data_IF_912086505520
#
_entry.id   IF_912086505520
#
_cell.length_a   1.000
_cell.length_b   1.000
_cell.length_c   1.000
_cell.angle_alpha   90.00
_cell.angle_beta   90.00
_cell.angle_gamma   90.00
#
_symmetry.space_group_name_H-M   'P 1'
#
loop_
_entity.id
_entity.type
_entity.pdbx_description
1 polymer ?
#
# COMPACT_ATOMS: atom_id res chain seq x y z
N UNK A 1 -18.29 8.93 13.97
CA UNK A 1 -19.39 9.04 13.65
C UNK A 1 -19.23 8.93 12.07
N UNK A 2 -19.99 7.91 11.71
CA UNK A 2 -19.48 7.82 9.95
C UNK A 2 -20.49 8.79 9.10
N UNK A 3 -19.35 9.11 7.99
CA UNK A 3 -19.54 10.06 6.93
C UNK A 3 -20.23 9.75 6.19
N UNK A 4 -20.79 9.12 6.11
CA UNK A 4 -22.48 8.37 5.20
C UNK A 4 -23.28 8.82 5.80
N UNK A 5 -23.71 9.00 6.80
CA UNK A 5 -24.38 9.78 7.93
C UNK A 5 -25.11 11.47 7.73
N UNK A 6 -23.95 11.74 7.28
CA UNK A 6 -23.89 13.29 7.14
C UNK A 6 -24.11 13.53 6.18
N UNK A 7 -23.43 12.98 5.13
CA UNK A 7 -23.75 13.40 3.59
C UNK A 7 -24.89 12.55 2.77
N UNK A 8 -24.73 11.56 2.95
CA UNK A 8 -26.00 10.98 1.85
C UNK A 8 -27.55 11.58 1.77
N UNK A 9 -27.93 12.04 3.06
CA UNK A 9 -29.27 12.88 3.35
C UNK A 9 -29.28 13.89 2.39
N UNK A 10 -27.98 14.77 2.27
CA UNK A 10 -27.73 16.12 1.58
C UNK A 10 -27.24 16.04 0.10
N UNK A 11 -27.22 14.94 -0.14
CA UNK A 11 -26.72 14.60 -1.74
C UNK A 11 -28.02 14.89 -2.46
N UNK A 12 -27.91 15.92 -4.01
CA UNK A 12 -28.90 15.81 -4.76
C UNK A 12 -29.42 14.45 -5.35
N UNK A 13 -30.60 14.21 -5.76
CA UNK A 13 -30.70 12.92 -6.26
C UNK A 13 -29.91 12.45 -7.47
N UNK A 14 -29.40 11.55 -7.59
CA UNK A 14 -28.44 10.73 -8.27
C UNK A 14 -28.56 10.92 -9.92
N UNK A 15 -27.80 11.26 -10.87
CA UNK A 15 -28.21 11.72 -12.10
C UNK A 15 -28.42 10.29 -12.63
N UNK A 16 -29.50 9.85 -13.71
CA UNK A 16 -29.60 8.96 -14.80
C UNK A 16 -28.35 8.27 -15.45
N UNK A 17 -28.36 7.39 -15.77
CA UNK A 17 -27.10 6.79 -16.64
C UNK A 17 -25.95 5.90 -15.68
N UNK A 18 -25.15 5.39 -16.37
CA UNK A 18 -23.97 5.12 -16.18
C UNK A 18 -22.87 5.99 -15.85
N UNK A 19 -22.17 6.42 -14.87
CA UNK A 19 -21.75 7.74 -14.57
C UNK A 19 -20.67 7.02 -13.66
N UNK A 20 -19.50 7.23 -13.49
CA UNK A 20 -18.98 7.04 -12.14
C UNK A 20 -17.82 8.26 -11.43
N UNK A 21 -17.92 9.47 -12.24
CA UNK A 21 -17.45 10.95 -11.73
C UNK A 21 -19.26 11.97 -11.81
N UNK A 22 -19.15 12.75 -10.47
CA UNK A 22 -20.01 13.30 -10.80
C UNK A 22 -19.27 14.76 -9.64
N UNK A 23 -19.51 15.95 -10.39
CA UNK A 23 -19.43 17.06 -9.40
C UNK A 23 -20.64 17.79 -9.14
N UNK A 24 -20.70 18.03 -7.59
CA UNK A 24 -21.69 18.22 -6.89
C UNK A 24 -21.51 19.82 -6.59
N UNK A 25 -21.92 21.17 -6.80
CA UNK A 25 -22.00 22.07 -6.34
C UNK A 25 -23.65 22.68 -5.85
N UNK A 26 -23.47 23.66 -5.04
CA UNK A 26 -24.63 24.56 -4.82
C UNK A 26 -24.77 25.78 -5.60
N UNK A 27 -26.22 25.99 -5.57
CA UNK A 27 -27.38 26.23 -6.75
C UNK A 27 -27.46 27.39 -6.43
N UNK A 28 -26.60 28.64 -7.31
CA UNK A 28 -26.73 30.22 -6.26
C UNK A 28 -28.11 30.60 -5.88
N UNK A 29 -28.97 29.91 -6.77
CA UNK A 29 -30.88 30.64 -6.12
C UNK A 29 -31.26 29.95 -5.28
N UNK A 30 -31.51 28.49 -5.31
CA UNK A 30 -32.07 27.75 -4.39
C UNK A 30 -30.85 27.09 -3.11
N UNK A 31 -29.67 27.37 -3.26
CA UNK A 31 -29.14 27.09 -1.86
C UNK A 31 -29.23 25.57 -2.06
N UNK A 32 -29.71 24.89 -2.77
CA UNK A 32 -29.40 23.50 -2.79
C UNK A 32 -28.50 22.99 -3.36
N UNK A 33 -27.79 21.46 -3.12
CA UNK A 33 -26.61 20.93 -3.82
C UNK A 33 -27.76 20.62 -5.46
N UNK A 34 -26.32 20.39 -6.55
CA UNK A 34 -26.79 19.66 -7.53
C UNK A 34 -25.95 18.95 -8.01
N UNK A 35 -25.64 18.35 -9.19
CA UNK A 35 -25.37 18.24 -10.23
C UNK A 35 -24.73 19.01 -11.37
N UNK A 36 -23.69 19.59 -11.13
CA UNK A 36 -23.43 20.53 -12.25
C UNK A 36 -22.71 19.76 -13.40
N UNK A 37 -21.91 18.66 -13.17
CA UNK A 37 -21.51 17.71 -14.29
C UNK A 37 -21.36 16.49 -13.91
N UNK A 38 -21.76 15.30 -14.44
CA UNK A 38 -21.63 13.86 -14.36
C UNK A 38 -20.86 13.80 -15.76
N UNK A 39 -20.43 12.56 -15.90
CA UNK A 39 -20.16 11.28 -17.14
C UNK A 39 -18.93 10.10 -16.72
N UNK A 40 -19.15 9.25 -17.61
CA UNK A 40 -18.26 7.87 -17.31
C UNK A 40 -17.03 8.23 -17.83
N UNK A 41 -15.78 8.32 -16.97
CA UNK A 41 -14.77 8.19 -17.57
C UNK A 41 -13.92 6.87 -17.34
N UNK A 42 -12.82 6.79 -18.17
CA UNK A 42 -12.05 6.01 -17.82
C UNK A 42 -11.12 6.45 -16.88
N UNK A 43 -11.20 5.37 -15.53
CA UNK A 43 -10.32 5.73 -14.07
C UNK A 43 -9.27 4.63 -14.12
N UNK A 44 -8.63 5.40 -13.41
CA UNK A 44 -7.18 4.76 -13.61
C UNK A 44 -7.54 3.55 -12.87
N UNK A 45 -6.47 2.46 -13.56
CA UNK A 45 -6.32 0.98 -13.49
C UNK A 45 -5.23 0.54 -13.22
N UNK A 46 -4.72 -0.57 -12.26
CA UNK A 46 -3.62 -1.40 -12.46
C UNK A 46 -3.85 -2.57 -13.88
N UNK A 47 -2.82 -1.96 -14.52
CA UNK A 47 -3.08 -2.66 -15.87
C UNK A 47 -1.84 -4.06 -15.49
N UNK A 48 -1.09 -4.13 -14.40
CA UNK A 48 -0.45 -5.71 -14.33
C UNK A 48 -1.32 -6.36 -13.14
N UNK A 49 -2.12 -6.99 -13.60
CA UNK A 49 -2.98 -7.86 -12.91
C UNK A 49 -2.26 -9.58 -13.52
N UNK A 50 -1.46 -9.62 -12.76
CA UNK A 50 -0.51 -11.18 -12.39
C UNK A 50 -1.09 -12.11 -11.48
N UNK A 51 -2.28 -12.05 -10.53
CA UNK A 51 -2.71 -12.86 -9.77
C UNK A 51 -4.36 -13.07 -9.86
N UNK A 52 -4.74 -14.06 -10.10
CA UNK A 52 -5.89 -14.62 -10.43
C UNK A 52 -6.68 -14.34 -9.46
N UNK A 53 -6.75 -13.99 -8.16
CA UNK A 53 -7.58 -13.43 -6.86
C UNK A 53 -8.23 -12.09 -7.22
N UNK A 54 -9.57 -11.67 -7.33
CA UNK A 54 -9.78 -10.39 -7.35
C UNK A 54 -10.58 -9.95 -6.11
N UNK A 55 -10.70 -9.15 -5.39
CA UNK A 55 -10.91 -8.80 -4.21
C UNK A 55 -12.05 -7.52 -4.35
N UNK A 56 -13.44 -7.71 -4.00
CA UNK A 56 -14.46 -6.53 -4.53
C UNK A 56 -14.13 -5.37 -3.22
N UNK A 57 -13.58 -4.75 -3.51
CA UNK A 57 -13.61 -3.42 -2.23
C UNK A 57 -15.14 -3.32 -1.69
N UNK A 58 -16.51 -3.61 -2.18
CA UNK A 58 -17.70 -3.99 -1.13
C UNK A 58 -17.25 -4.88 -0.19
N UNK A 59 -16.62 -5.95 -0.94
CA UNK A 59 -16.32 -7.16 0.23
C UNK A 59 -15.76 -7.18 1.20
N UNK A 60 -14.80 -6.10 1.54
CA UNK A 60 -13.95 -5.66 2.42
C UNK A 60 -15.16 -5.23 3.85
N UNK A 61 -14.97 -5.50 4.78
CA UNK A 61 -15.41 -5.16 5.96
C UNK A 61 -14.25 -4.46 7.10
N UNK A 62 -15.22 -3.84 8.13
CA UNK A 62 -14.03 -3.39 9.72
C UNK A 62 -13.12 -2.24 9.09
N UNK A 63 -13.24 -1.93 7.88
CA UNK A 63 -12.06 -0.94 7.08
C UNK A 63 -11.52 0.09 8.03
N UNK A 64 -10.30 0.05 8.85
CA UNK A 64 -9.57 1.36 9.54
C UNK A 64 -8.72 1.99 8.37
N UNK A 65 -8.44 3.45 8.55
CA UNK A 65 -7.35 3.49 7.55
C UNK A 65 -5.98 3.42 8.90
N UNK A 66 -4.56 3.17 8.58
CA UNK A 66 -3.99 3.63 8.72
C UNK A 66 -3.03 4.46 8.15
N UNK A 67 -2.80 4.65 7.27
CA UNK A 67 -2.47 6.30 6.35
C UNK A 67 -2.95 6.29 5.27
N UNK A 68 -2.39 7.14 4.37
CA UNK A 68 -3.26 7.64 3.34
C UNK A 68 -2.81 6.47 2.22
N UNK A 69 -3.92 6.02 1.98
CA UNK A 69 -4.37 4.94 0.77
C UNK A 69 -4.01 3.68 1.17
N UNK A 70 -4.04 3.67 2.48
CA UNK A 70 -3.30 2.33 3.56
C UNK A 70 -4.80 1.67 4.48
N UNK A 71 -5.51 0.54 4.28
CA UNK A 71 -6.71 -0.08 5.18
C UNK A 71 -6.28 -1.21 5.70
N UNK A 72 -6.32 -1.34 6.67
CA UNK A 72 -6.83 -2.89 7.08
C UNK A 72 -8.39 -3.09 6.90
N UNK A 73 -8.55 -4.23 6.58
CA UNK A 73 -9.44 -4.93 6.44
C UNK A 73 -9.84 -6.23 6.65
N UNK A 74 -11.25 -6.57 6.76
CA UNK A 74 -11.11 -8.50 6.93
C UNK A 74 -12.37 -8.33 5.80
N UNK A 75 -12.01 -9.74 4.84
CA UNK A 75 -13.07 -9.93 4.35
C UNK A 75 -14.35 -10.73 4.79
N UNK A 76 -15.44 -10.14 3.85
CA UNK A 76 -16.47 -11.07 4.61
C UNK A 76 -16.46 -12.54 4.34
N UNK A 77 -15.90 -13.09 3.94
CA UNK A 77 -15.27 -14.61 3.85
C UNK A 77 -13.71 -14.72 4.41
N UNK A 78 -13.58 -15.62 5.24
CA UNK A 78 -11.93 -15.26 6.21
C UNK A 78 -10.93 -15.23 5.10
N UNK A 79 -10.22 -13.74 4.84
CA UNK A 79 -9.63 -13.74 4.23
C UNK A 79 -8.64 -12.32 4.54
N UNK A 80 -7.95 -12.03 6.16
CA UNK A 80 -7.53 -10.41 6.61
C UNK A 80 -6.68 -9.84 5.49
N UNK A 81 -6.53 -9.13 5.21
CA UNK A 81 -5.92 -8.13 4.58
C UNK A 81 -5.75 -6.22 4.59
N UNK A 82 -4.45 -5.99 4.03
CA UNK A 82 -3.96 -4.31 3.73
C UNK A 82 -4.84 -4.66 2.31
N UNK A 83 -4.96 -2.88 2.41
CA UNK A 83 -5.15 -2.69 0.78
C UNK A 83 -4.09 -1.63 0.21
N UNK A 84 -3.61 -1.44 -0.68
CA UNK A 84 -2.66 -0.08 -1.01
C UNK A 84 -2.65 -0.19 -2.80
N UNK A 85 -2.19 1.43 -3.31
CA UNK A 85 -2.97 2.30 -4.73
C UNK A 85 -1.53 2.01 -5.36
N UNK A 86 -0.84 0.70 -5.85
CA UNK A 86 0.28 1.50 -6.72
C UNK A 86 0.64 0.36 -7.82
N UNK A 87 0.97 0.70 -9.10
CA UNK A 87 1.19 -0.24 -10.00
C UNK A 87 2.65 -0.96 -10.37
N UNK A 88 3.26 0.28 -9.93
CA UNK A 88 4.77 -0.46 -9.83
C UNK A 88 4.97 -1.04 -8.61
N UNK A 89 4.10 -1.08 -6.90
CA UNK A 89 4.38 -1.80 -5.74
C UNK A 89 3.61 -3.22 -6.38
N UNK A 90 2.94 -2.87 -7.06
CA UNK A 90 2.04 -4.11 -7.72
C UNK A 90 3.26 -5.43 -8.44
N UNK A 91 4.25 -4.67 -9.16
CA UNK A 91 5.12 -5.68 -10.18
C UNK A 91 6.22 -6.06 -9.42
N UNK A 92 6.67 -5.30 -8.00
CA UNK A 92 7.67 -5.87 -6.78
C UNK A 92 6.75 -6.96 -6.18
N UNK A 93 5.24 -6.60 -6.03
CA UNK A 93 4.74 -7.46 -4.78
C UNK A 93 5.19 -8.62 -5.97
N UNK A 94 4.60 -9.10 -7.45
CA UNK A 94 5.16 -10.29 -8.27
C UNK A 94 6.17 -10.65 -7.94
N UNK A 95 7.23 -10.10 -8.05
CA UNK A 95 8.77 -10.59 -8.14
C UNK A 95 8.90 -11.51 -6.99
N UNK A 96 8.14 -10.49 -5.31
CA UNK A 96 8.78 -11.15 -4.23
C UNK A 96 7.79 -12.00 -3.42
N UNK A 97 6.74 -12.45 -4.47
CA UNK A 97 5.56 -13.60 -4.00
C UNK A 97 6.78 -15.21 -3.88
N UNK A 98 6.45 -15.31 -2.65
CA UNK A 98 6.17 -17.06 -2.05
C UNK A 98 7.72 -16.57 -1.62
N UNK A 99 8.35 -15.60 -1.49
CA UNK A 99 10.02 -15.22 -0.58
C UNK A 99 10.01 -14.75 0.79
N UNK A 100 9.04 -14.98 1.45
CA UNK A 100 8.82 -14.12 2.58
C UNK A 100 9.61 -13.06 2.66
N UNK A 101 9.80 -12.11 1.62
CA UNK A 101 10.41 -10.57 2.06
C UNK A 101 9.47 -9.47 2.43
N UNK A 102 8.54 -9.20 1.71
CA UNK A 102 6.87 -8.78 1.74
C UNK A 102 5.86 -9.55 2.21
N UNK A 103 4.84 -8.64 2.72
CA UNK A 103 3.48 -9.56 3.30
C UNK A 103 3.14 -10.16 2.21
N UNK A 104 2.50 -11.14 2.42
CA UNK A 104 2.11 -12.23 1.10
C UNK A 104 0.52 -11.52 0.16
N UNK A 105 1.26 -11.45 -0.96
CA UNK A 105 0.10 -10.95 -1.58
C UNK A 105 -1.24 -12.00 -2.00
N UNK A 106 -2.06 -11.31 -1.72
CA UNK A 106 -3.47 -11.79 -1.27
C UNK A 106 -4.70 -11.96 -2.52
N UNK A 107 -4.62 -10.64 -3.41
CA UNK A 107 -5.18 -10.35 -4.12
C UNK A 107 -5.07 -8.78 -5.21
N UNK A 108 -6.12 -8.50 -6.42
CA UNK A 108 -6.07 -7.51 -6.71
C UNK A 108 -7.24 -6.75 -5.61
N UNK A 109 -7.43 -5.69 -5.70
CA UNK A 109 -8.80 -5.12 -4.75
C UNK A 109 -9.14 -4.29 -6.47
N UNK A 110 -10.42 -4.56 -6.14
CA UNK A 110 -11.21 -4.47 -7.78
C UNK A 110 -12.87 -3.55 -7.06
N UNK A 111 -13.28 -2.70 -8.18
CA UNK A 111 -14.17 -2.11 -7.58
C UNK A 111 -14.99 -1.91 -9.29
N UNK A 112 -16.49 -2.95 -9.57
CA UNK A 112 -16.92 -2.88 -10.87
C UNK A 112 -15.44 -3.32 -11.65
N UNK A 113 -14.89 -5.08 -11.59
CA UNK A 113 -14.14 -5.59 -12.47
C UNK A 113 -12.85 -4.88 -12.58
N UNK A 114 -12.37 -3.30 -12.46
CA UNK A 114 -11.33 -2.27 -12.47
C UNK A 114 -10.42 -2.73 -11.31
N UNK A 115 -9.12 -2.74 -11.80
CA UNK A 115 -8.20 -3.23 -10.64
C UNK A 115 -7.93 -1.58 -10.37
N UNK A 116 -7.74 -1.33 -8.90
CA UNK A 116 -7.66 -0.01 -8.04
C UNK A 116 -6.45 -0.04 -7.32
N UNK A 117 -6.18 -1.46 -6.50
CA UNK A 117 -4.77 -1.73 -6.11
C UNK A 117 -4.71 -3.09 -5.40
N UNK A 118 -4.07 -3.23 -4.27
CA UNK A 118 -3.65 -4.86 -4.10
C UNK A 118 -3.93 -4.97 -2.88
N UNK A 119 -4.44 -6.03 -2.31
CA UNK A 119 -5.03 -6.79 -1.21
C UNK A 119 -3.08 -7.62 -0.54
N UNK A 120 -2.63 -7.13 0.55
CA UNK A 120 -1.69 -7.65 0.85
C UNK A 120 -1.89 -8.43 2.50
N UNK A 121 -1.25 -9.50 3.41
CA UNK A 121 -0.98 -9.88 4.27
C UNK A 121 -1.11 -8.97 5.23
N UNK A 122 -2.17 -9.11 6.62
CA UNK A 122 -1.82 -8.25 7.86
C UNK A 122 -0.81 -8.78 8.71
N UNK A 123 0.33 -7.94 8.67
CA UNK A 123 1.46 -8.65 9.76
C UNK A 123 0.98 -8.84 11.16
N UNK A 124 0.38 -9.76 11.89
CA UNK A 124 0.10 -9.72 12.90
C UNK A 124 1.30 -9.98 14.32
N UNK A 125 0.96 -9.13 15.76
CA UNK A 125 2.11 -8.96 16.00
C UNK A 125 3.42 -8.41 15.29
N UNK A 126 3.19 -7.60 14.82
CA UNK A 126 4.34 -7.07 14.38
C UNK A 126 4.51 -5.51 14.83
N UNK A 127 5.82 -4.98 15.08
CA UNK A 127 5.88 -3.54 15.48
C UNK A 127 7.33 -3.10 14.34
N UNK A 128 7.18 -1.85 14.30
CA UNK A 128 8.05 -1.11 13.61
C UNK A 128 9.70 -1.25 14.21
N UNK A 129 10.55 -1.31 13.21
CA UNK A 129 12.35 -2.00 13.75
C UNK A 129 12.80 -0.91 14.26
N UNK A 130 13.71 -1.16 14.97
CA UNK A 130 14.39 -0.36 16.25
C UNK A 130 16.30 -0.80 15.75
N UNK A 131 17.16 -0.24 16.55
CA UNK A 131 18.16 -0.25 16.30
C UNK A 131 18.81 -1.68 16.73
N UNK A 132 17.76 -2.45 17.62
CA UNK A 132 18.15 -3.51 18.01
C UNK A 132 17.68 -4.88 16.83
N UNK A 133 17.64 -4.58 15.76
CA UNK A 133 16.99 -5.21 14.69
C UNK A 133 17.64 -5.15 13.38
N UNK A 134 18.84 -3.78 13.32
CA UNK A 134 19.88 -3.94 12.51
C UNK A 134 20.27 -5.15 11.73
N UNK A 135 20.36 -5.44 12.43
CA UNK A 135 21.01 -6.84 11.43
C UNK A 135 20.13 -7.79 10.74
N UNK A 136 18.97 -8.19 11.43
CA UNK A 136 17.71 -8.67 10.46
C UNK A 136 17.53 -8.00 9.85
N UNK A 137 17.31 -6.72 9.75
CA UNK A 137 16.72 -6.11 8.77
C UNK A 137 17.56 -5.52 7.22
N UNK A 138 19.21 -5.57 7.82
CA UNK A 138 20.02 -6.14 6.24
C UNK A 138 19.62 -7.36 5.98
N UNK A 139 19.74 -8.14 6.69
CA UNK A 139 19.65 -9.26 5.66
C UNK A 139 18.39 -9.60 5.16
N UNK A 140 17.35 -8.87 5.66
CA UNK A 140 15.76 -9.00 4.64
C UNK A 140 16.27 -7.86 3.73
N UNK A 141 16.79 -6.69 3.60
CA UNK A 141 17.32 -5.86 2.80
C UNK A 141 18.14 -6.24 1.54
N UNK A 142 18.98 -7.04 2.18
CA UNK A 142 20.03 -8.02 0.96
C UNK A 142 19.77 -9.36 0.70
N UNK A 143 18.18 -9.61 0.81
CA UNK A 143 17.57 -10.56 0.05
C UNK A 143 17.06 -9.95 -0.74
N UNK A 144 16.38 -8.94 -0.85
CA UNK A 144 15.73 -7.81 -2.02
C UNK A 144 16.93 -7.66 -3.11
N UNK A 145 18.04 -7.01 -2.66
CA UNK A 145 19.29 -6.38 -3.49
C UNK A 145 20.09 -8.17 -3.78
N UNK A 146 19.85 -9.35 -3.58
CA UNK A 146 20.12 -10.40 -4.21
C UNK A 146 18.93 -10.61 -5.68
N UNK A 147 18.27 -10.03 -5.50
CA UNK A 147 17.02 -10.19 -6.88
C UNK A 147 17.06 -8.51 -7.74
N UNK A 148 18.00 -8.09 -7.48
CA UNK A 148 18.89 -6.57 -8.62
C UNK A 148 17.30 -5.94 -8.17
N UNK A 149 17.13 -5.47 -6.90
CA UNK A 149 16.44 -4.56 -6.70
C UNK A 149 16.51 -3.80 -5.00
N UNK A 150 15.96 -2.68 -5.34
CA UNK A 150 16.31 -1.27 -4.29
C UNK A 150 15.05 -1.50 -3.57
N UNK A 151 14.85 -1.30 -2.08
CA UNK A 151 13.69 -0.39 -1.95
C UNK A 151 13.52 0.64 -2.36
N UNK A 152 14.51 1.57 -2.27
CA UNK A 152 13.96 2.93 -2.10
C UNK A 152 13.68 3.86 -1.19
N UNK A 153 13.26 3.62 -0.44
CA UNK A 153 12.31 4.80 1.25
C UNK A 153 12.74 3.37 1.76
N UNK A 154 14.44 3.49 2.29
CA UNK A 154 14.38 2.62 3.88
C UNK A 154 14.15 3.57 5.11
N UNK A 155 13.32 3.45 5.90
CA UNK A 155 13.30 3.90 7.10
C UNK A 155 12.47 2.89 8.12
N UNK A 156 12.78 3.24 9.44
CA UNK A 156 12.34 2.04 10.33
C UNK A 156 10.51 2.10 10.05
N UNK A 157 9.61 2.61 9.54
CA UNK A 157 8.60 2.58 9.87
C UNK A 157 8.22 1.75 8.22
N UNK A 158 9.31 1.36 7.30
CA UNK A 158 8.63 0.43 6.35
C UNK A 158 9.29 -1.15 6.68
N UNK A 159 9.91 -1.62 7.73
CA UNK A 159 10.13 -2.59 7.95
C UNK A 159 9.17 -2.92 9.33
N UNK A 160 8.65 -4.17 9.51
CA UNK A 160 8.06 -4.57 10.17
C UNK A 160 8.89 -6.08 10.83
N UNK A 161 8.76 -6.05 12.33
CA UNK A 161 9.40 -7.17 12.90
C UNK A 161 8.14 -7.92 13.51
N UNK A 162 8.67 -9.40 13.95
CA UNK A 162 7.59 -10.21 14.29
C UNK A 162 8.78 -11.14 14.74
N UNK A 163 8.43 -11.03 16.13
CA UNK A 163 8.96 -12.53 17.19
C UNK A 163 8.14 -13.08 17.40
N UNK A 164 8.35 -14.53 16.73
CA UNK A 164 7.49 -15.71 16.58
C UNK A 164 8.25 -16.43 18.12
N UNK A 165 7.79 -16.27 19.59
CA UNK A 165 8.20 -17.13 20.52
C UNK A 165 9.31 -17.93 20.35
N UNK A 166 10.42 -17.89 20.12
CA UNK A 166 11.70 -18.36 20.01
C UNK A 166 12.20 -18.84 19.15
N UNK A 167 11.74 -18.55 17.76
CA UNK A 167 12.53 -18.88 16.82
C UNK A 167 12.91 -17.90 16.05
N UNK A 168 12.69 -16.87 16.99
CA UNK A 168 14.26 -15.71 16.46
C UNK A 168 12.73 -14.48 15.77
N UNK A 169 13.38 -13.67 15.33
CA UNK A 169 13.44 -11.80 15.00
C UNK A 169 13.05 -12.75 13.64
N UNK A 170 11.54 -12.37 12.86
CA UNK A 170 11.49 -12.16 11.27
C UNK A 170 10.83 -10.74 10.91
N UNK A 171 11.77 -10.35 9.45
CA UNK A 171 11.04 -8.91 8.99
C UNK A 171 10.45 -9.09 8.19
N UNK A 172 9.45 -8.26 7.25
CA UNK A 172 8.92 -8.27 6.73
C UNK A 172 9.34 -6.48 6.31
N UNK A 173 9.87 -6.13 4.51
CA UNK A 173 9.46 -4.66 4.21
C UNK A 173 7.84 -4.21 3.47
N UNK A 174 7.33 -3.12 3.96
CA UNK A 174 6.33 -2.62 3.60
C UNK A 174 6.58 -1.63 2.54
N UNK A 175 5.43 -0.48 1.86
CA UNK A 175 5.79 0.21 0.86
C UNK A 175 7.11 0.43 0.17
N UNK A 176 6.70 -0.62 -0.84
CA UNK A 176 7.61 -0.90 -1.84
C UNK A 176 6.70 0.05 -3.20
N UNK A 177 6.57 1.40 -2.96
CA UNK A 177 5.85 2.06 -4.05
C UNK A 177 7.36 3.18 -4.52
N UNK A 178 8.18 2.48 -3.85
CA UNK A 178 9.69 3.38 -4.39
C UNK A 178 10.84 2.49 -4.84
N UNK A 179 10.35 0.98 -4.72
CA UNK A 179 11.36 -0.16 -5.47
C UNK A 179 11.37 -0.25 -6.73
N UNK A 180 12.90 -0.66 -6.98
CA UNK A 180 12.96 0.03 -8.16
C UNK A 180 14.40 -1.35 -8.57
N UNK A 181 14.26 -2.12 -10.10
CA UNK A 181 15.59 -2.57 -10.25
C UNK A 181 17.10 -1.71 -10.45
N UNK A 182 18.15 -2.35 -9.94
CA UNK A 182 19.67 -2.11 -9.93
C UNK A 182 20.24 -3.28 -10.02
N UNK A 183 21.48 -2.66 -10.44
CA UNK A 183 22.59 -3.77 -10.84
C UNK A 183 24.04 -3.27 -10.38
N UNK A 184 24.14 -2.17 -9.79
CA UNK A 184 25.20 -1.08 -9.60
C UNK A 184 25.54 -1.83 -7.68
N UNK A 185 26.79 -2.11 -7.47
CA UNK A 185 26.35 -2.82 -6.10
C UNK A 185 27.00 -1.71 -5.28
N UNK A 186 27.79 -0.78 -5.59
CA UNK A 186 27.83 0.80 -4.73
C UNK A 186 26.34 1.46 -4.20
N UNK A 187 25.28 1.30 -4.94
CA UNK A 187 23.91 2.30 -4.74
C UNK A 187 23.69 0.64 -3.45
N UNK A 188 23.89 -0.30 -3.69
CA UNK A 188 22.92 -1.76 -2.63
C UNK A 188 24.07 -1.41 -1.44
N UNK A 189 25.06 -0.90 -1.82
CA UNK A 189 26.21 -0.43 -0.26
C UNK A 189 25.18 0.69 0.33
N UNK A 190 25.18 1.75 -0.48
CA UNK A 190 24.89 3.02 0.07
C UNK A 190 23.22 2.71 0.99
N UNK A 191 22.45 1.68 0.19
CA UNK A 191 21.17 1.93 0.60
C UNK A 191 21.36 0.72 2.09
N UNK A 192 21.90 -0.26 2.12
CA UNK A 192 22.30 -0.51 3.73
C UNK A 192 23.34 0.18 4.61
N UNK A 193 24.00 1.18 4.16
CA UNK A 193 24.06 2.29 4.76
C UNK A 193 23.30 3.44 5.81
N UNK A 194 22.59 3.28 4.67
CA UNK A 194 21.55 4.63 5.10
C UNK A 194 20.26 4.05 5.98
N UNK A 195 19.85 2.65 5.50
CA UNK A 195 19.26 1.59 6.26
C UNK A 195 19.73 1.74 7.81
N UNK A 196 21.25 1.16 8.20
CA UNK A 196 21.70 1.62 9.74
C UNK A 196 21.66 2.81 10.00
N UNK A 197 22.28 4.22 9.07
CA UNK A 197 21.42 5.82 9.36
C UNK A 197 19.86 5.65 10.44
N UNK A 198 18.99 5.35 9.41
CA UNK A 198 18.04 5.34 9.85
C UNK A 198 17.12 4.80 10.82
N UNK A 199 17.38 3.60 11.09
CA UNK A 199 17.46 2.94 12.50
C UNK A 199 18.43 3.11 13.35
N UNK A 200 19.04 3.65 13.97
CA UNK A 200 19.63 4.55 14.70
C UNK A 200 19.23 5.73 15.05
N UNK A 201 19.20 6.60 13.64
CA UNK A 201 18.04 7.89 14.06
C UNK A 201 16.92 8.00 14.77
N UNK A 202 17.12 9.23 15.52
CA UNK A 202 15.86 9.48 16.65
C UNK A 202 14.74 10.43 16.29
N UNK A 203 15.55 10.97 14.89
CA UNK A 203 14.60 11.83 14.14
C UNK A 203 13.72 11.20 13.80
N UNK A 204 12.26 11.24 14.02
CA UNK A 204 10.84 10.93 13.63
C UNK A 204 11.11 11.09 12.31
N UNK A 205 11.52 11.73 11.52
CA UNK A 205 11.66 11.65 10.02
C UNK A 205 11.84 10.87 8.89
N UNK A 206 10.94 10.34 8.72
CA UNK A 206 10.79 8.72 7.19
C UNK A 206 11.38 10.05 6.00
N UNK A 207 12.37 9.28 5.46
CA UNK A 207 12.48 9.12 4.32
C UNK A 207 13.13 10.11 3.29
N UNK A 208 14.52 9.64 2.79
CA UNK A 208 15.30 10.54 1.67
C UNK A 208 14.92 9.85 0.60
N UNK A 209 14.21 10.46 -0.10
CA UNK A 209 14.50 9.84 -1.81
C UNK A 209 15.96 9.50 -2.27
N UNK A 210 15.80 8.49 -2.75
CA UNK A 210 17.26 8.37 -3.56
C UNK A 210 17.02 8.69 -5.01
N UNK A 211 18.43 9.31 -5.31
CA UNK A 211 18.51 9.46 -7.38
C UNK A 211 18.78 8.01 -7.75
N UNK A 212 17.65 8.50 -9.13
CA UNK A 212 17.61 7.10 -9.83
C UNK A 212 19.23 6.15 -10.28
N UNK A 213 19.14 4.73 -10.38
CA UNK A 213 19.88 4.15 -10.75
C UNK A 213 19.61 4.39 -13.01
N UNK A 214 20.82 4.68 -13.20
CA UNK A 214 20.98 4.99 -14.61
C UNK A 214 21.12 3.35 -15.16
#
# INVERSE_FOLDING_TARGET
MTWDRLIVPQLPPMPPGDWNTGHVVTHLEQGTPYFSRYAKVELPTIVSTWHPVRIDWLDLEGRQQLRSNIYTATLKKDIGGETQYFEDETKVYQRLDGRGIAPQFLGHLTEEERVMGLVIEYIKDARHTGPEDVDVCQDTLGNLHRLGMLHGDVNRHNFLVREAGGRGKTVTMVDLETASECTDPDVFEDEIDRLREELHSTDGKGGYHVGNCQ
#
